data_IF_680207610928
#
_entry.id   IF_680207610928
#
_cell.length_a   1.000
_cell.length_b   1.000
_cell.length_c   1.000
_cell.angle_alpha   90.00
_cell.angle_beta   90.00
_cell.angle_gamma   90.00
#
_symmetry.space_group_name_H-M   'P 1'
#
loop_
_entity.id
_entity.type
_entity.pdbx_description
1 polymer ?
#
# COMPACT_ATOMS: atom_id res chain seq x y z
N UNK A 1 -10.10 -27.84 11.65
CA UNK A 1 -10.24 -27.02 12.35
C UNK A 1 -8.12 -27.28 12.54
N UNK A 2 -7.63 -26.57 11.67
CA UNK A 2 -6.55 -26.57 11.68
C UNK A 2 -5.72 -26.29 13.66
N UNK A 3 -5.21 -27.84 14.10
CA UNK A 3 -4.90 -27.68 15.81
C UNK A 3 -3.68 -27.17 15.52
N UNK A 4 -3.12 -26.58 16.44
CA UNK A 4 -1.54 -26.72 16.79
C UNK A 4 -0.75 -27.75 17.66
N UNK A 5 -0.05 -28.29 16.86
CA UNK A 5 0.68 -29.84 17.62
C UNK A 5 1.97 -29.44 18.42
N UNK A 6 2.14 -30.73 18.84
CA UNK A 6 3.53 -30.23 19.58
C UNK A 6 4.71 -30.02 18.19
N UNK A 7 4.43 -31.16 17.03
CA UNK A 7 5.24 -30.78 16.15
C UNK A 7 5.36 -29.33 15.57
N UNK A 8 4.32 -28.25 15.74
CA UNK A 8 4.23 -27.10 15.60
C UNK A 8 4.93 -26.17 16.55
N UNK A 9 5.09 -26.68 17.60
CA UNK A 9 5.53 -25.81 19.24
C UNK A 9 7.51 -26.14 18.92
N UNK A 10 8.76 -25.49 19.03
CA UNK A 10 9.99 -25.61 18.98
C UNK A 10 10.11 -26.49 20.27
N UNK A 11 11.07 -28.01 19.81
CA UNK A 11 11.37 -28.94 21.07
C UNK A 11 13.04 -27.51 21.81
N UNK A 12 12.86 -27.91 22.68
CA UNK A 12 13.79 -27.30 23.91
C UNK A 12 14.85 -27.63 23.29
N UNK A 13 15.63 -28.75 22.90
CA UNK A 13 17.14 -28.72 21.99
C UNK A 13 17.33 -28.68 21.11
N UNK A 14 16.69 -27.84 20.72
CA UNK A 14 17.11 -26.69 19.19
C UNK A 14 17.17 -25.40 19.98
N UNK A 15 17.22 -24.93 20.81
CA UNK A 15 17.42 -23.74 21.75
C UNK A 15 18.66 -22.98 21.47
N UNK A 16 19.18 -21.88 20.56
CA UNK A 16 19.64 -20.87 20.43
C UNK A 16 18.68 -19.87 20.19
N UNK A 17 18.18 -18.82 20.77
CA UNK A 17 17.64 -17.43 20.66
C UNK A 17 17.05 -17.47 19.55
N UNK A 18 15.49 -17.52 20.03
CA UNK A 18 13.88 -17.29 19.24
C UNK A 18 14.32 -15.90 19.52
N UNK A 19 14.71 -15.26 18.58
CA UNK A 19 14.12 -13.75 17.71
C UNK A 19 12.83 -14.15 17.25
N UNK A 20 11.61 -13.64 18.06
CA UNK A 20 10.43 -13.54 17.42
C UNK A 20 10.46 -13.06 16.15
N UNK A 21 10.26 -14.02 15.02
CA UNK A 21 10.75 -13.98 13.81
C UNK A 21 10.12 -13.50 12.45
N UNK A 22 8.71 -13.03 13.41
CA UNK A 22 8.05 -11.84 12.73
C UNK A 22 7.78 -10.92 13.84
N UNK A 23 8.27 -9.87 13.75
CA UNK A 23 7.76 -8.33 14.49
C UNK A 23 6.66 -7.72 13.73
N UNK A 24 5.77 -7.70 14.02
CA UNK A 24 3.87 -7.45 13.57
C UNK A 24 4.59 -6.25 12.94
N UNK A 25 3.73 -5.69 11.60
CA UNK A 25 3.73 -4.21 11.22
C UNK A 25 3.38 -3.39 12.60
N UNK A 26 4.17 -2.51 12.31
CA UNK A 26 4.49 -1.66 13.24
C UNK A 26 2.73 -0.87 13.26
N UNK A 27 2.42 -0.66 14.21
CA UNK A 27 1.20 0.57 14.35
C UNK A 27 1.57 2.29 14.13
N UNK A 28 0.97 2.33 12.65
CA UNK A 28 1.38 3.55 12.38
C UNK A 28 0.66 4.63 12.36
N UNK A 29 -0.80 4.29 11.98
CA UNK A 29 -1.64 5.51 11.43
C UNK A 29 -2.63 5.05 12.93
N UNK A 30 -2.85 4.18 13.17
CA UNK A 30 -3.89 4.32 14.40
C UNK A 30 -3.42 5.64 15.56
N UNK A 31 -2.31 5.88 15.71
CA UNK A 31 -1.96 7.23 16.72
C UNK A 31 -2.28 8.27 16.24
N UNK A 32 -2.60 8.45 14.99
CA UNK A 32 -2.95 9.64 14.09
C UNK A 32 -4.56 9.80 14.10
N UNK A 33 -4.99 8.75 14.36
CA UNK A 33 -6.29 8.68 14.67
C UNK A 33 -7.36 9.26 15.64
N UNK A 34 -8.87 9.68 15.71
CA UNK A 34 -9.39 9.88 16.78
C UNK A 34 -10.21 9.20 16.40
N UNK A 35 -10.42 8.26 17.85
CA UNK A 35 -11.15 7.36 18.61
C UNK A 35 -12.08 7.55 18.97
N UNK A 36 -13.55 7.26 18.21
CA UNK A 36 -14.86 7.50 18.96
C UNK A 36 -15.55 6.11 19.68
N UNK A 37 -15.64 6.10 20.68
CA UNK A 37 -16.52 5.36 21.30
C UNK A 37 -18.11 5.81 21.48
N UNK A 38 -18.51 6.57 20.90
CA UNK A 38 -19.87 7.02 21.18
C UNK A 38 -21.08 5.75 21.01
N UNK A 39 -20.64 4.57 20.14
CA UNK A 39 -21.31 3.66 20.12
C UNK A 39 -21.21 2.27 21.07
N UNK A 40 -20.54 2.24 21.90
CA UNK A 40 -20.10 2.12 23.14
C UNK A 40 -21.40 1.50 23.79
N UNK A 41 -21.96 -0.10 23.86
CA UNK A 41 -22.88 -0.18 24.72
C UNK A 41 -24.57 0.10 23.68
N UNK A 42 -24.32 1.02 22.76
CA UNK A 42 -25.73 0.99 22.02
C UNK A 42 -26.12 0.09 21.06
N UNK A 43 -26.63 0.57 20.83
CA UNK A 43 -27.46 -0.36 19.37
C UNK A 43 -27.73 0.44 17.92
N UNK A 44 -27.28 -0.79 17.35
CA UNK A 44 -26.82 -0.04 15.68
C UNK A 44 -25.12 -0.17 15.31
N UNK A 45 -25.63 -0.83 13.97
CA UNK A 45 -24.09 -1.24 13.14
C UNK A 45 -23.57 -0.07 12.17
N UNK A 46 -24.42 0.88 12.46
CA UNK A 46 -23.71 1.99 11.47
C UNK A 46 -23.34 3.08 12.40
N UNK A 47 -22.64 4.40 11.87
CA UNK A 47 -22.61 5.51 12.71
C UNK A 47 -22.83 6.30 11.34
N UNK A 48 -23.90 7.30 11.43
CA UNK A 48 -24.12 8.65 10.54
C UNK A 48 -23.12 10.09 10.99
N UNK A 49 -22.44 10.28 10.07
CA UNK A 49 -21.75 11.75 10.36
C UNK A 49 -22.28 12.47 9.20
N UNK A 50 -23.14 13.89 9.78
CA UNK A 50 -23.54 14.92 9.32
C UNK A 50 -22.62 15.64 8.62
N UNK A 51 -22.98 16.23 7.81
CA UNK A 51 -21.90 17.43 7.31
C UNK A 51 -22.78 18.85 6.82
N UNK A 52 -22.40 19.54 6.65
CA UNK A 52 -23.68 21.03 6.26
C UNK A 52 -22.11 21.75 5.47
N UNK A 53 -23.38 22.14 3.84
CA UNK A 53 -22.28 22.52 2.85
C UNK A 53 -22.37 23.84 3.58
N UNK A 54 -20.88 24.75 2.92
CA UNK A 54 -20.93 26.62 3.01
C UNK A 54 -21.64 27.25 2.13
N UNK A 55 -22.70 27.86 2.71
CA UNK A 55 -23.58 28.67 2.16
C UNK A 55 -22.79 29.99 1.06
N UNK A 56 -21.67 30.01 1.10
CA UNK A 56 -21.44 31.39 0.36
C UNK A 56 -20.89 32.67 1.38
N UNK A 57 -19.79 33.19 0.85
CA UNK A 57 -19.70 34.73 1.74
C UNK A 57 -20.99 35.58 1.17
N UNK A 58 -20.43 36.75 1.85
CA UNK A 58 -21.44 37.53 2.21
C UNK A 58 -21.68 38.15 1.06
N UNK A 59 -22.38 38.92 0.78
CA UNK A 59 -22.69 39.85 -0.11
C UNK A 59 -22.94 41.57 0.42
N UNK A 60 -22.35 42.39 -0.56
CA UNK A 60 -22.66 43.78 -0.65
C UNK A 60 -24.25 43.71 -1.11
N UNK A 61 -24.93 44.53 -0.18
CA UNK A 61 -26.36 44.98 -0.48
C UNK A 61 -26.53 46.38 -0.32
N UNK A 62 -26.68 46.95 -1.60
CA UNK A 62 -27.19 48.76 -1.52
C UNK A 62 -28.30 49.02 -0.26
N UNK A 63 -28.31 50.23 -0.21
CA UNK A 63 -29.42 50.76 0.79
C UNK A 63 -31.03 50.44 -0.32
N UNK A 64 -32.17 49.71 0.82
CA UNK A 64 -33.28 49.58 0.03
C UNK A 64 -33.25 48.34 -0.49
N UNK A 65 -32.02 47.82 -1.07
CA UNK A 65 -32.57 46.32 -1.56
C UNK A 65 -32.63 45.18 -0.88
N UNK A 66 -33.24 44.35 -1.14
CA UNK A 66 -33.58 42.56 -0.13
C UNK A 66 -32.56 41.42 -0.95
N UNK A 67 -31.81 40.86 0.09
CA UNK A 67 -31.38 39.58 -0.03
C UNK A 67 -31.95 38.59 0.24
N UNK A 68 -31.79 37.60 -1.04
CA UNK A 68 -32.67 36.37 -1.01
C UNK A 68 -32.00 35.68 -0.29
N UNK A 69 -32.37 34.59 0.66
CA UNK A 69 -31.97 33.79 1.89
C UNK A 69 -31.29 32.33 1.10
N UNK A 70 -30.27 32.10 1.04
CA UNK A 70 -29.55 31.34 1.15
C UNK A 70 -30.13 30.16 1.70
N UNK A 71 -29.53 28.75 0.44
CA UNK A 71 -30.64 27.44 1.70
C UNK A 71 -29.26 26.61 2.13
N UNK A 72 -29.25 26.44 3.36
CA UNK A 72 -28.33 25.66 4.25
C UNK A 72 -28.40 24.22 3.70
N UNK A 73 -27.81 23.47 2.88
CA UNK A 73 -27.58 22.18 2.90
C UNK A 73 -26.94 21.33 3.61
N UNK A 74 -27.80 20.21 3.69
CA UNK A 74 -26.79 18.94 4.75
C UNK A 74 -26.81 17.74 3.71
N UNK A 75 -25.62 17.26 3.91
CA UNK A 75 -25.10 15.90 3.34
C UNK A 75 -25.02 14.52 4.63
N UNK A 76 -25.12 13.60 4.79
CA UNK A 76 -24.79 12.60 5.64
C UNK A 76 -23.86 11.53 4.88
N UNK A 77 -22.90 11.29 5.48
CA UNK A 77 -22.40 9.93 4.96
C UNK A 77 -22.43 8.58 5.95
N UNK A 78 -22.88 7.56 6.00
CA UNK A 78 -22.81 6.15 7.06
C UNK A 78 -21.89 5.48 6.39
N UNK A 79 -20.88 5.13 7.70
CA UNK A 79 -20.62 4.48 8.02
C UNK A 79 -20.78 2.79 8.57
N UNK A 80 -19.95 1.90 7.93
CA UNK A 80 -20.42 0.65 8.41
C UNK A 80 -19.24 0.16 9.89
N UNK A 81 -19.49 -0.79 11.05
CA UNK A 81 -19.11 -1.12 11.56
C UNK A 81 -18.51 -2.98 11.51
N UNK A 82 -17.80 -3.76 11.65
CA UNK A 82 -17.72 -4.85 11.18
C UNK A 82 -16.70 -5.45 12.52
N UNK A 83 -17.04 -6.69 12.36
CA UNK A 83 -16.38 -7.77 13.53
C UNK A 83 -15.05 -8.16 12.62
N UNK A 84 -13.86 -8.00 13.59
CA UNK A 84 -12.45 -8.53 13.08
C UNK A 84 -12.55 -9.62 14.22
N UNK A 85 -11.61 -10.87 13.75
CA UNK A 85 -11.40 -12.18 14.91
C UNK A 85 -10.22 -12.85 14.29
N UNK A 86 -9.72 -13.60 15.30
CA UNK A 86 -8.71 -14.61 15.40
C UNK A 86 -8.89 -15.62 16.27
N UNK A 87 -8.56 -16.55 16.15
CA UNK A 87 -8.66 -17.70 16.90
C UNK A 87 -7.48 -18.89 17.03
N UNK A 88 -6.94 -19.00 18.04
CA UNK A 88 -5.94 -20.20 17.90
C UNK A 88 -6.67 -20.99 18.66
N UNK A 89 -6.24 -22.54 18.06
CA UNK A 89 -6.45 -23.78 19.29
C UNK A 89 -5.29 -24.52 19.65
N UNK A 90 -4.99 -24.28 20.79
CA UNK A 90 -3.70 -25.21 21.87
C UNK A 90 -4.44 -26.68 21.97
N UNK A 91 -3.25 -27.63 21.80
CA UNK A 91 -3.77 -28.88 22.50
C UNK A 91 -2.78 -29.01 23.61
N UNK A 92 -3.63 -29.92 24.83
CA UNK A 92 -2.77 -29.99 26.32
C UNK A 92 -0.82 -30.42 26.16
N UNK A 93 -1.11 -31.70 25.13
CA UNK A 93 0.30 -31.89 24.93
C UNK A 93 1.46 -30.86 24.10
N UNK A 94 1.01 -29.76 23.43
CA UNK A 94 1.43 -28.93 23.36
C UNK A 94 1.75 -28.13 23.79
N UNK A 95 1.17 -27.68 25.30
CA UNK A 95 0.80 -26.81 26.23
C UNK A 95 1.82 -27.59 27.09
N UNK A 96 2.26 -28.82 27.62
CA UNK A 96 2.24 -29.19 29.00
C UNK A 96 4.44 -29.40 28.31
N UNK A 97 4.66 -29.87 26.94
CA UNK A 97 6.03 -30.06 26.53
C UNK A 97 6.33 -28.66 25.86
N UNK A 98 5.76 -27.77 25.70
CA UNK A 98 6.28 -26.62 24.95
C UNK A 98 7.41 -25.81 25.89
N UNK A 99 8.25 -25.21 25.14
CA UNK A 99 9.01 -24.66 26.01
C UNK A 99 8.08 -22.78 26.52
N UNK A 100 8.53 -22.37 27.76
CA UNK A 100 7.95 -20.99 28.11
C UNK A 100 6.36 -21.36 28.31
N UNK A 101 5.63 -20.36 28.29
CA UNK A 101 4.44 -20.28 28.22
C UNK A 101 3.62 -19.78 26.96
N UNK A 102 2.89 -20.91 26.21
CA UNK A 102 2.63 -20.98 25.01
C UNK A 102 1.24 -20.07 24.94
N UNK A 103 0.47 -20.30 25.55
CA UNK A 103 -0.73 -19.70 26.07
C UNK A 103 -0.78 -17.82 26.44
N UNK A 104 0.24 -17.48 27.13
CA UNK A 104 0.62 -16.19 26.87
C UNK A 104 1.12 -15.89 25.94
N UNK A 105 2.36 -16.40 24.99
CA UNK A 105 2.48 -16.40 24.21
C UNK A 105 0.97 -15.95 22.78
N UNK A 106 0.31 -17.04 22.81
CA UNK A 106 -0.78 -16.61 22.13
C UNK A 106 -1.65 -15.53 22.15
N UNK A 107 -1.93 -15.02 23.30
CA UNK A 107 -2.95 -14.22 23.90
C UNK A 107 -2.01 -13.04 23.43
N UNK A 108 -0.41 -12.66 23.36
CA UNK A 108 -0.08 -11.50 22.75
C UNK A 108 0.22 -11.14 21.71
N UNK A 109 0.18 -12.66 20.91
CA UNK A 109 -0.04 -12.65 19.12
C UNK A 109 -1.39 -12.28 18.57
N UNK A 110 -2.24 -12.75 19.39
CA UNK A 110 -3.89 -12.31 18.89
C UNK A 110 -4.28 -10.89 19.51
N UNK A 111 -3.16 -10.28 20.46
CA UNK A 111 -3.60 -8.70 20.82
C UNK A 111 -2.69 -7.82 19.50
N UNK A 112 -1.69 -8.46 19.36
CA UNK A 112 -1.14 -7.54 18.32
C UNK A 112 -1.83 -7.80 17.05
N UNK A 113 -2.50 -9.49 16.25
CA UNK A 113 -3.03 -9.53 15.42
C UNK A 113 -4.43 -8.38 15.25
N UNK A 114 -4.95 -8.30 16.23
CA UNK A 114 -5.80 -7.30 16.44
C UNK A 114 -5.56 -5.69 16.04
N UNK A 115 -4.42 -5.43 16.50
CA UNK A 115 -3.93 -3.96 16.51
C UNK A 115 -3.35 -3.63 14.83
N UNK A 116 -2.92 -4.67 14.73
CA UNK A 116 -1.84 -4.80 13.53
C UNK A 116 -3.54 -4.28 12.24
N UNK A 117 -4.31 -5.21 12.07
CA UNK A 117 -5.69 -5.38 11.25
C UNK A 117 -6.10 -4.18 11.22
N UNK A 118 -6.67 -3.34 12.73
CA UNK A 118 -6.97 -1.74 12.57
C UNK A 118 -6.38 -1.09 11.76
N UNK A 119 -4.74 -0.98 12.32
CA UNK A 119 -3.77 -0.09 11.74
C UNK A 119 -3.89 -0.26 10.11
N UNK A 120 -3.84 -1.45 9.36
CA UNK A 120 -4.16 -1.84 7.99
C UNK A 120 -5.52 -1.31 7.80
N UNK A 121 -6.89 -1.24 8.04
CA UNK A 121 -7.77 -1.28 7.77
C UNK A 121 -7.51 0.39 7.21
N UNK A 122 -7.28 1.29 8.63
CA UNK A 122 -6.70 2.58 8.53
C UNK A 122 -5.92 3.02 7.37
N UNK A 123 -4.84 2.21 7.09
CA UNK A 123 -4.15 2.57 5.62
C UNK A 123 -4.66 2.24 4.35
N UNK A 124 -5.95 1.19 4.56
CA UNK A 124 -6.39 0.88 3.39
C UNK A 124 -7.69 2.08 2.86
N UNK A 125 -8.31 2.61 3.98
CA UNK A 125 -9.02 3.67 3.95
C UNK A 125 -8.71 4.74 3.35
N UNK A 126 -7.70 5.30 3.63
CA UNK A 126 -6.74 6.38 3.90
C UNK A 126 -6.30 6.34 1.68
N UNK A 127 -5.74 4.95 1.37
CA UNK A 127 -5.69 4.86 0.12
C UNK A 127 -6.64 4.65 -0.95
N UNK A 128 -7.99 4.51 -0.56
CA UNK A 128 -8.86 4.10 -1.44
C UNK A 128 -8.86 5.48 -2.12
N UNK A 129 -9.36 5.46 -3.35
CA UNK A 129 -9.98 6.16 -4.38
C UNK A 129 -11.43 5.89 -4.22
N UNK A 130 -12.10 7.65 -3.83
CA UNK A 130 -13.44 7.83 -3.95
C UNK A 130 -13.94 8.74 -5.49
N UNK A 131 -15.01 8.33 -5.82
CA UNK A 131 -15.55 9.23 -6.43
C UNK A 131 -16.07 10.24 -6.15
N UNK A 132 -16.30 11.17 -6.52
CA UNK A 132 -17.08 12.92 -6.78
C UNK A 132 -18.48 12.68 -5.67
N UNK A 133 -19.15 11.76 -5.82
CA UNK A 133 -20.42 11.22 -5.55
C UNK A 133 -19.99 10.60 -4.10
N UNK A 134 -19.38 9.55 -3.90
CA UNK A 134 -19.10 8.93 -3.32
C UNK A 134 -18.16 9.20 -1.49
N UNK A 135 -17.33 10.37 -1.90
CA UNK A 135 -16.26 10.78 -0.84
C UNK A 135 -16.96 11.17 -0.17
N UNK A 136 -16.96 10.71 1.30
CA UNK A 136 -17.25 11.45 2.65
C UNK A 136 -16.53 12.79 2.80
N UNK A 137 -17.43 13.74 2.84
CA UNK A 137 -17.21 15.29 3.40
C UNK A 137 -16.61 15.70 2.75
N UNK A 138 -16.45 16.45 1.68
CA UNK A 138 -15.66 17.11 0.37
C UNK A 138 -15.02 16.32 -0.87
N UNK A 139 -14.19 16.44 -1.68
CA UNK A 139 -12.86 16.61 -2.67
C UNK A 139 -12.18 15.64 -2.35
N UNK A 140 -11.41 14.08 -2.68
CA UNK A 140 -10.81 13.83 -2.73
C UNK A 140 -9.58 14.46 -3.49
N UNK A 141 -8.02 15.02 -2.70
CA UNK A 141 -7.37 15.77 -3.53
C UNK A 141 -6.25 14.43 -3.72
N UNK A 142 -5.75 14.61 -5.01
CA UNK A 142 -5.12 13.21 -5.67
C UNK A 142 -4.00 14.34 -6.32
N UNK A 143 -2.46 13.98 -5.78
CA UNK A 143 -1.68 14.53 -6.17
C UNK A 143 -0.75 13.56 -7.22
N UNK A 144 -0.39 13.72 -8.51
CA UNK A 144 0.62 12.79 -9.32
C UNK A 144 1.79 13.18 -9.36
N UNK A 145 2.92 12.79 -8.73
CA UNK A 145 4.20 13.61 -9.00
C UNK A 145 5.05 13.01 -10.42
N UNK A 146 4.65 12.03 -11.05
CA UNK A 146 5.16 11.50 -12.49
C UNK A 146 6.66 11.15 -12.34
N UNK A 147 7.10 11.05 -10.78
CA UNK A 147 8.61 11.23 -10.44
C UNK A 147 8.73 10.31 -9.13
N UNK A 148 9.80 9.73 -8.64
CA UNK A 148 9.85 9.63 -7.50
C UNK A 148 10.04 10.14 -6.35
N UNK A 149 9.46 9.61 -5.42
CA UNK A 149 9.66 10.68 -4.24
C UNK A 149 10.72 11.23 -4.08
N UNK A 150 10.80 12.68 -3.72
CA UNK A 150 11.73 13.84 -3.59
C UNK A 150 11.32 14.73 -2.62
N UNK A 151 12.44 15.80 -2.58
CA UNK A 151 12.19 17.31 -1.56
C UNK A 151 11.20 17.60 -2.35
N UNK A 152 11.19 17.95 -3.52
CA UNK A 152 10.26 19.12 -4.38
C UNK A 152 8.79 18.23 -4.51
N UNK A 153 8.64 17.14 -4.62
CA UNK A 153 7.41 16.80 -5.24
C UNK A 153 6.72 16.47 -3.42
N UNK A 154 7.25 16.61 -2.37
CA UNK A 154 6.49 16.63 -1.22
C UNK A 154 6.00 18.15 -1.29
N UNK A 155 6.76 18.68 -1.40
CA UNK A 155 6.43 19.95 -1.26
C UNK A 155 4.79 20.56 -1.65
N UNK A 156 5.35 19.85 -3.08
CA UNK A 156 4.14 20.27 -4.25
C UNK A 156 3.00 19.35 -3.59
N UNK A 157 3.39 18.34 -3.37
CA UNK A 157 1.91 17.24 -2.57
C UNK A 157 1.34 18.59 -1.33
N UNK A 158 2.31 18.89 -0.55
CA UNK A 158 1.38 19.20 0.65
C UNK A 158 0.95 20.98 0.14
N UNK A 159 1.63 21.71 -0.91
CA UNK A 159 0.45 22.87 -1.19
C UNK A 159 -0.72 22.09 -2.07
N UNK A 160 -1.12 21.12 -2.48
CA UNK A 160 -2.38 20.70 -2.86
C UNK A 160 -3.28 20.97 -1.23
N UNK A 161 -3.19 20.95 -0.03
CA UNK A 161 -4.03 21.31 0.60
C UNK A 161 -4.56 22.72 0.74
N UNK A 162 -4.05 23.70 -0.23
CA UNK A 162 -4.30 25.22 -0.71
C UNK A 162 -4.45 26.05 0.71
N UNK A 163 -4.11 26.01 1.42
CA UNK A 163 -3.56 26.73 2.90
C UNK A 163 -2.94 27.99 3.45
N UNK A 164 -3.89 28.95 3.33
CA UNK A 164 -3.44 30.17 4.18
C UNK A 164 -2.45 29.98 5.58
N UNK A 165 -2.86 29.11 6.51
CA UNK A 165 -1.69 28.96 7.41
C UNK A 165 -1.36 27.73 7.53
N UNK A 166 -0.20 27.30 8.13
CA UNK A 166 1.00 25.96 7.99
C UNK A 166 0.20 25.22 9.27
N UNK A 167 -0.67 24.30 8.57
CA UNK A 167 -0.71 22.92 9.98
C UNK A 167 0.01 22.09 9.84
N UNK A 168 -0.12 20.98 11.16
CA UNK A 168 0.74 20.02 11.65
C UNK A 168 0.27 19.30 10.31
N UNK A 169 1.41 18.54 9.79
CA UNK A 169 0.69 17.45 8.66
C UNK A 169 2.01 15.90 9.09
N UNK A 170 0.83 14.72 8.76
CA UNK A 170 1.92 13.99 8.84
C UNK A 170 1.78 12.76 7.39
N UNK A 171 2.73 12.04 6.96
CA UNK A 171 3.13 11.91 5.28
C UNK A 171 3.21 10.53 5.65
N UNK A 172 2.93 9.41 5.14
CA UNK A 172 3.11 7.96 5.57
C UNK A 172 3.57 6.92 4.10
N UNK A 173 5.44 7.16 4.26
CA UNK A 173 5.87 6.58 2.72
C UNK A 173 6.01 5.01 3.04
N UNK A 174 6.45 4.52 1.81
CA UNK A 174 7.25 2.91 1.95
C UNK A 174 8.35 3.44 2.23
N UNK A 175 9.13 2.13 3.31
CA UNK A 175 10.71 2.01 3.27
C UNK A 175 11.58 2.05 1.93
N UNK A 176 11.09 1.66 0.97
CA UNK A 176 12.10 2.13 0.09
C UNK A 176 11.83 3.62 -0.48
N UNK A 177 10.92 4.29 -0.40
CA UNK A 177 10.84 5.44 -0.80
C UNK A 177 11.71 6.63 0.10
N UNK A 178 11.70 6.16 1.46
CA UNK A 178 12.90 6.48 2.70
C UNK A 178 14.43 6.35 2.06
N UNK A 179 14.29 5.20 1.21
CA UNK A 179 15.44 5.33 0.76
C UNK A 179 15.67 6.00 -0.24
N UNK A 180 15.29 6.44 -1.02
CA UNK A 180 14.99 7.37 -2.25
C UNK A 180 15.17 9.27 -1.77
N UNK A 181 14.21 9.45 -0.85
CA UNK A 181 14.86 10.41 0.04
C UNK A 181 16.12 10.68 0.40
N UNK A 182 16.45 9.47 1.25
CA UNK A 182 18.29 9.63 1.74
C UNK A 182 19.31 9.78 0.54
N UNK A 183 18.51 9.37 -0.71
CA UNK A 183 19.77 9.99 -1.36
C UNK A 183 19.27 11.28 -2.65
N UNK A 184 18.73 12.26 -2.31
CA UNK A 184 18.01 13.09 -3.18
C UNK A 184 19.24 14.03 -2.86
N UNK A 185 19.40 15.13 -3.49
CA UNK A 185 20.46 15.76 -3.51
C UNK A 185 20.02 16.77 -2.68
N UNK A 186 19.08 17.21 -2.97
CA UNK A 186 18.04 18.47 -2.41
C UNK A 186 17.93 18.62 -1.00
N UNK A 187 17.71 17.57 -0.75
CA UNK A 187 17.49 16.94 0.68
C UNK A 187 18.64 16.79 1.62
N UNK A 188 19.70 16.11 0.91
CA UNK A 188 21.03 15.97 1.28
C UNK A 188 21.28 17.08 1.41
N UNK A 189 21.66 18.63 1.40
CA UNK A 189 22.27 19.66 0.73
C UNK A 189 22.78 19.90 2.26
N UNK A 190 23.92 20.02 2.94
CA UNK A 190 24.09 20.19 4.34
C UNK A 190 24.06 21.48 4.53
N UNK A 191 24.09 22.78 3.41
CA UNK A 191 24.18 23.67 3.92
C UNK A 191 22.68 24.51 4.27
N UNK A 192 21.40 23.43 4.64
CA UNK A 192 19.95 23.75 4.07
C UNK A 192 19.85 22.78 5.63
N UNK A 193 20.56 21.93 6.10
CA UNK A 193 19.91 21.18 7.29
C UNK A 193 21.09 20.85 8.40
N UNK A 194 20.82 21.21 9.51
CA UNK A 194 22.06 20.84 10.63
C UNK A 194 22.42 19.02 10.79
N UNK A 195 23.73 19.29 10.39
CA UNK A 195 24.61 17.88 10.50
C UNK A 195 23.78 16.57 10.65
N UNK A 196 23.02 16.32 11.73
CA UNK A 196 22.05 15.68 12.62
C UNK A 196 21.39 14.75 11.56
N UNK A 197 20.80 15.43 10.52
CA UNK A 197 19.93 14.77 9.54
C UNK A 197 20.77 13.78 8.33
N UNK A 198 22.10 14.05 7.95
CA UNK A 198 22.88 13.32 6.97
C UNK A 198 23.84 12.18 7.66
N UNK A 199 23.93 12.49 8.98
CA UNK A 199 24.79 11.59 10.33
C UNK A 199 24.15 10.38 10.62
N UNK A 200 22.80 10.68 11.47
CA UNK A 200 21.82 10.20 11.76
C UNK A 200 20.76 8.97 10.72
N UNK A 201 20.61 9.42 9.34
CA UNK A 201 19.56 9.17 8.57
C UNK A 201 18.24 9.58 8.98
N UNK A 202 17.86 10.27 9.43
CA UNK A 202 16.07 10.71 10.35
C UNK A 202 15.92 11.75 9.17
N UNK A 203 14.45 11.01 8.86
CA UNK A 203 13.93 12.31 8.08
C UNK A 203 13.38 12.91 8.64
N UNK A 204 12.77 13.21 9.71
CA UNK A 204 12.36 13.68 10.66
C UNK A 204 11.12 14.77 9.77
N UNK A 205 11.01 15.89 9.44
CA UNK A 205 10.21 17.12 9.20
C UNK A 205 10.89 17.53 7.30
N UNK A 206 9.43 17.73 6.79
CA UNK A 206 9.56 17.92 5.57
C UNK A 206 9.00 19.33 5.39
N UNK A 207 8.86 20.23 5.00
CA UNK A 207 7.77 21.77 5.10
C UNK A 207 6.78 21.26 6.19
N UNK A 208 7.09 21.24 7.39
CA UNK A 208 5.85 21.20 8.06
C UNK A 208 5.35 19.38 8.46
N UNK A 209 5.51 19.08 7.42
CA UNK A 209 4.81 17.49 7.30
C UNK A 209 5.87 16.53 8.46
N UNK A 210 5.72 16.26 8.94
CA UNK A 210 6.35 14.44 9.37
C UNK A 210 6.30 13.35 8.69
N UNK A 211 7.36 13.02 8.31
CA UNK A 211 7.40 11.73 7.31
C UNK A 211 7.77 10.79 8.01
N UNK A 212 6.54 9.01 7.98
CA UNK A 212 6.81 8.45 8.76
C UNK A 212 7.00 7.34 7.88
N UNK A 213 7.55 6.23 8.22
CA UNK A 213 7.69 4.93 7.29
C UNK A 213 6.60 4.18 7.73
N UNK A 214 6.33 3.32 6.79
CA UNK A 214 4.98 2.31 7.01
C UNK A 214 5.27 1.17 5.51
N UNK A 215 5.43 -0.14 5.74
CA UNK A 215 5.07 -1.43 4.91
C UNK A 215 4.02 -1.20 4.37
N UNK A 216 2.64 -0.57 5.26
CA UNK A 216 1.63 -0.80 4.85
C UNK A 216 1.36 -0.01 3.08
N UNK A 217 1.81 1.29 3.12
CA UNK A 217 2.07 1.66 2.19
C UNK A 217 1.97 1.10 0.95
N UNK A 218 0.74 0.92 -0.08
CA UNK A 218 0.58 0.01 -0.84
C UNK A 218 1.25 0.44 -2.43
N UNK A 219 1.69 -0.12 -2.83
CA UNK A 219 2.03 -0.16 -4.85
C UNK A 219 0.71 -0.14 -5.10
N UNK A 220 0.14 0.67 -6.00
CA UNK A 220 -0.84 0.15 -7.46
C UNK A 220 0.02 -0.35 -8.57
N UNK A 221 -0.27 -0.35 -9.31
CA UNK A 221 -0.25 -0.85 -11.09
C UNK A 221 -0.52 0.28 -11.41
N UNK A 222 0.01 1.04 -12.68
CA UNK A 222 -0.26 2.05 -13.41
C UNK A 222 -0.24 1.26 -14.86
N UNK A 223 0.86 2.05 -15.72
CA UNK A 223 0.72 1.40 -17.31
C UNK A 223 1.23 0.48 -17.56
N UNK A 224 0.71 -1.14 -17.92
CA UNK A 224 1.97 -1.76 -18.16
C UNK A 224 2.94 -1.76 -19.50
N UNK A 225 4.18 -1.89 -18.67
CA UNK A 225 5.13 -1.38 -19.69
C UNK A 225 5.05 -2.47 -21.07
N UNK A 226 6.16 -1.96 -21.74
CA UNK A 226 5.86 -2.97 -22.82
C UNK A 226 7.35 -3.03 -23.44
N UNK A 227 8.11 -4.30 -23.77
CA UNK A 227 9.54 -4.14 -24.48
C UNK A 227 9.47 -5.12 -26.02
N UNK A 228 10.39 -4.70 -26.80
CA UNK A 228 10.20 -5.42 -28.05
C UNK A 228 11.73 -6.02 -28.27
N UNK A 229 11.61 -7.07 -28.76
CA UNK A 229 12.95 -8.15 -29.20
C UNK A 229 12.68 -8.62 -30.37
N UNK A 230 13.89 -7.92 -31.25
CA UNK A 230 13.68 -8.14 -33.16
C UNK A 230 14.29 -9.82 -33.30
N UNK A 231 14.07 -10.46 -33.86
CA UNK A 231 14.85 -11.45 -34.69
C UNK A 231 15.19 -11.38 -35.66
N UNK A 232 16.48 -11.25 -36.09
CA UNK A 232 16.62 -11.19 -37.47
C UNK A 232 18.22 -11.95 -38.24
N UNK A 233 18.45 -11.89 -39.66
CA UNK A 233 19.25 -12.36 -39.96
C UNK A 233 18.33 -13.86 -40.50
N UNK A 234 19.67 -14.55 -41.24
CA UNK A 234 19.65 -16.36 -41.25
C UNK A 234 19.11 -17.06 -40.01
N UNK A 235 18.63 -17.91 -39.97
CA UNK A 235 18.32 -19.15 -38.92
C UNK A 235 18.29 -20.24 -39.91
N UNK A 236 19.43 -21.30 -38.79
CA UNK A 236 19.40 -22.46 -39.36
C UNK A 236 19.20 -23.75 -38.16
N UNK A 237 18.98 -24.59 -38.63
CA UNK A 237 18.89 -25.71 -38.05
C UNK A 237 20.10 -26.18 -36.34
N UNK A 238 19.57 -26.10 -35.38
CA UNK A 238 20.44 -25.73 -33.69
C UNK A 238 20.15 -24.58 -33.89
N UNK A 239 20.23 -23.31 -34.06
CA UNK A 239 20.20 -22.18 -33.81
C UNK A 239 19.16 -22.22 -32.44
N UNK A 240 20.17 -21.76 -31.30
CA UNK A 240 19.31 -21.25 -30.23
C UNK A 240 19.03 -19.65 -30.18
N UNK A 241 18.24 -19.50 -29.40
CA UNK A 241 17.53 -18.34 -29.01
C UNK A 241 17.13 -17.97 -27.77
N UNK A 242 17.63 -16.68 -26.24
CA UNK A 242 16.59 -16.76 -25.10
C UNK A 242 16.44 -15.44 -24.81
N UNK A 243 15.42 -15.50 -24.29
CA UNK A 243 14.93 -13.98 -24.09
C UNK A 243 14.72 -13.98 -22.48
N UNK A 244 14.95 -13.66 -21.47
CA UNK A 244 14.91 -13.55 -19.72
C UNK A 244 15.19 -15.41 -19.39
N UNK A 245 16.68 -15.85 -20.08
CA UNK A 245 16.30 -17.25 -19.65
C UNK A 245 15.09 -18.57 -20.21
N UNK A 246 13.96 -18.49 -21.02
CA UNK A 246 13.53 -18.70 -21.98
C UNK A 246 14.15 -19.23 -23.63
N UNK A 247 14.97 -20.41 -23.38
CA UNK A 247 15.80 -20.69 -24.85
C UNK A 247 14.56 -21.66 -25.72
N UNK A 248 14.70 -21.14 -26.32
CA UNK A 248 14.29 -22.16 -27.97
C UNK A 248 15.16 -22.14 -28.89
N UNK A 249 15.44 -23.61 -29.34
CA UNK A 249 16.34 -24.32 -30.29
C UNK A 249 15.15 -24.41 -31.66
N UNK A 250 15.71 -23.72 -32.73
CA UNK A 250 15.47 -24.41 -34.14
C UNK A 250 15.79 -25.86 -34.42
N UNK A 251 14.18 -26.74 -34.97
CA UNK A 251 14.34 -27.83 -35.20
C UNK A 251 15.14 -28.14 -36.91
N UNK A 252 14.52 -26.94 -37.82
CA UNK A 252 14.68 -26.81 -39.28
C UNK A 252 15.15 -25.60 -40.04
N UNK A 253 15.40 -25.23 -41.01
CA UNK A 253 15.41 -24.23 -40.94
C UNK A 253 14.24 -22.89 -41.24
N UNK A 254 14.19 -22.40 -40.38
CA UNK A 254 12.95 -21.48 -39.99
C UNK A 254 12.99 -19.98 -40.07
N UNK A 255 11.82 -19.54 -40.34
CA UNK A 255 11.76 -18.17 -40.87
C UNK A 255 11.79 -17.65 -39.87
N UNK A 256 12.58 -16.21 -39.45
CA UNK A 256 12.52 -14.96 -37.87
C UNK A 256 11.05 -15.19 -37.68
N UNK A 257 10.11 -15.14 -38.23
CA UNK A 257 8.86 -15.13 -38.00
C UNK A 257 8.49 -16.46 -36.70
N UNK A 258 8.63 -17.39 -37.71
CA UNK A 258 8.79 -18.97 -36.67
C UNK A 258 9.41 -18.84 -35.78
N UNK A 259 10.26 -18.35 -35.36
CA UNK A 259 11.30 -17.94 -34.03
C UNK A 259 10.38 -17.48 -33.25
N UNK A 260 10.26 -16.35 -33.51
CA UNK A 260 9.61 -15.30 -32.90
C UNK A 260 8.09 -15.97 -32.39
N UNK A 261 7.35 -16.50 -32.93
CA UNK A 261 6.54 -17.44 -32.42
C UNK A 261 6.68 -18.77 -30.92
N UNK A 262 7.59 -19.42 -31.39
CA UNK A 262 8.30 -20.17 -30.47
C UNK A 262 8.37 -19.57 -29.05
N UNK A 263 9.11 -18.72 -29.26
CA UNK A 263 9.98 -18.04 -28.09
C UNK A 263 8.60 -17.25 -27.64
N UNK A 264 7.33 -16.62 -28.37
CA UNK A 264 5.85 -16.20 -27.78
C UNK A 264 5.38 -17.28 -27.02
N UNK A 265 5.37 -18.50 -27.90
CA UNK A 265 4.85 -20.11 -26.96
C UNK A 265 5.44 -20.25 -25.64
N UNK A 266 6.79 -20.37 -25.82
CA UNK A 266 7.40 -20.90 -24.53
C UNK A 266 7.38 -20.10 -23.47
N UNK A 267 7.61 -18.79 -23.34
CA UNK A 267 7.46 -17.39 -22.83
C UNK A 267 5.76 -17.83 -22.31
N UNK A 268 4.94 -17.55 -22.94
CA UNK A 268 3.38 -17.61 -22.28
C UNK A 268 3.27 -19.20 -21.80
N UNK A 269 3.75 -20.14 -22.02
CA UNK A 269 3.75 -21.42 -21.02
C UNK A 269 4.06 -20.96 -19.42
N UNK A 270 5.32 -20.22 -19.92
CA UNK A 270 5.58 -20.23 -18.35
C UNK A 270 4.66 -19.14 -17.30
N UNK A 271 3.76 -19.29 -16.78
CA UNK A 271 3.13 -18.81 -15.57
C UNK A 271 3.48 -17.88 -14.73
N UNK A 272 4.70 -18.39 -14.50
CA UNK A 272 5.72 -17.54 -13.00
C UNK A 272 6.15 -16.56 -13.42
N UNK A 273 6.46 -16.12 -15.03
CA UNK A 273 6.91 -14.40 -15.73
C UNK A 273 6.48 -14.06 -15.14
N UNK A 274 6.90 -12.45 -15.20
CA UNK A 274 5.78 -11.09 -14.79
C UNK A 274 5.18 -10.47 -15.95
N UNK A 275 5.38 -11.05 -17.29
CA UNK A 275 5.28 -10.55 -18.46
C UNK A 275 4.98 -11.65 -19.53
N UNK A 276 3.87 -11.33 -20.67
CA UNK A 276 3.37 -12.22 -21.84
C UNK A 276 4.40 -11.62 -23.25
N UNK A 277 4.11 -12.83 -23.80
CA UNK A 277 4.34 -12.17 -25.20
C UNK A 277 3.63 -12.28 -26.51
N UNK A 278 3.79 -11.35 -27.49
CA UNK A 278 2.72 -11.56 -28.55
C UNK A 278 4.12 -11.29 -30.11
N UNK A 279 3.71 -11.92 -30.70
CA UNK A 279 4.76 -12.07 -32.05
C UNK A 279 4.39 -11.58 -33.33
N UNK A 280 4.78 -10.81 -34.07
CA UNK A 280 4.67 -10.37 -35.14
C UNK A 280 5.43 -9.97 -36.31
N UNK A 281 5.71 -10.41 -37.04
CA UNK A 281 6.61 -10.55 -38.41
C UNK A 281 8.27 -10.61 -37.83
N UNK A 282 8.58 -11.58 -36.75
CA UNK A 282 10.13 -11.30 -36.33
C UNK A 282 10.04 -10.62 -35.15
N UNK A 283 9.11 -9.87 -34.65
CA UNK A 283 9.26 -9.23 -33.42
C UNK A 283 8.70 -9.60 -32.22
N UNK A 284 9.25 -9.55 -31.12
CA UNK A 284 8.14 -10.77 -29.85
C UNK A 284 8.48 -9.28 -29.06
N UNK A 285 6.99 -8.99 -28.72
CA UNK A 285 6.52 -7.95 -27.83
C UNK A 285 6.17 -8.59 -26.31
N UNK A 286 7.03 -8.15 -25.61
CA UNK A 286 6.72 -8.64 -24.15
C UNK A 286 6.17 -7.36 -23.54
N UNK A 287 4.92 -8.03 -22.98
CA UNK A 287 4.04 -6.67 -22.04
C UNK A 287 3.79 -7.53 -20.34
N UNK A 288 3.99 -6.20 -19.75
CA UNK A 288 3.84 -6.64 -18.38
C UNK A 288 2.19 -7.10 -17.91
N UNK A 289 2.08 -8.05 -17.32
CA UNK A 289 0.90 -8.69 -16.40
C UNK A 289 0.88 -7.83 -15.42
N UNK A 290 -0.63 -8.08 -15.40
CA UNK A 290 -1.47 -7.24 -14.47
C UNK A 290 -0.79 -7.67 -12.90
N UNK A 291 -0.07 -6.85 -12.20
CA UNK A 291 0.46 -6.81 -10.61
C UNK A 291 1.67 -6.52 -10.90
N UNK A 292 2.29 -6.76 -12.36
CA UNK A 292 3.65 -6.31 -12.16
C UNK A 292 3.89 -5.56 -13.19
N UNK A 293 2.82 -4.05 -13.78
CA UNK A 293 3.10 -3.08 -13.94
C UNK A 293 4.23 -1.76 -13.78
N UNK A 294 4.81 -1.53 -13.93
CA UNK A 294 6.12 -0.68 -13.84
C UNK A 294 7.06 -0.97 -13.26
N UNK A 295 7.26 -2.75 -12.70
CA UNK A 295 7.91 -3.46 -12.64
C UNK A 295 8.85 -4.85 -13.03
N UNK A 296 7.66 -5.56 -14.12
CA UNK A 296 8.03 -6.95 -14.31
C UNK A 296 8.85 -6.90 -15.65
N UNK A 297 9.45 -5.50 -16.54
CA UNK A 297 10.34 -5.51 -17.53
C UNK A 297 11.15 -4.37 -17.35
N UNK A 298 10.76 -3.14 -16.20
CA UNK A 298 11.48 -2.54 -15.96
C UNK A 298 12.83 -2.89 -15.74
N UNK A 299 13.60 -3.76 -15.43
CA UNK A 299 14.85 -4.51 -15.98
C UNK A 299 14.81 -5.04 -17.41
N UNK A 300 15.50 -4.94 -18.30
CA UNK A 300 15.45 -6.06 -19.75
C UNK A 300 15.78 -6.87 -19.41
N UNK A 301 14.97 -7.74 -19.89
CA UNK A 301 15.23 -9.45 -19.93
C UNK A 301 16.55 -9.53 -20.52
N UNK A 302 17.62 -10.85 -20.18
CA UNK A 302 19.02 -11.46 -20.86
C UNK A 302 18.52 -11.86 -22.01
N UNK A 303 19.26 -11.23 -23.45
CA UNK A 303 18.70 -11.70 -24.67
C UNK A 303 20.31 -12.70 -25.10
N UNK A 304 20.08 -13.72 -24.61
CA UNK A 304 21.53 -14.56 -26.05
C UNK A 304 20.79 -15.48 -27.12
N UNK A 305 21.92 -15.72 -27.67
CA UNK A 305 22.22 -16.52 -29.11
C UNK A 305 23.17 -17.86 -28.76
N UNK A 306 23.07 -18.34 -29.82
CA UNK A 306 24.24 -19.67 -30.07
C UNK A 306 23.39 -19.63 -31.82
N UNK A 307 23.92 -18.46 -32.69
CA UNK A 307 23.82 -18.58 -34.19
C UNK A 307 24.97 -17.96 -34.88
N UNK A 308 25.00 -18.33 -35.34
CA UNK A 308 26.43 -17.81 -36.74
C UNK A 308 25.83 -16.56 -37.47
N UNK A 309 24.71 -16.46 -38.03
CA UNK A 309 24.10 -15.60 -38.80
C UNK A 309 22.90 -14.97 -38.23
N UNK A 310 22.41 -15.82 -36.90
CA UNK A 310 20.82 -14.99 -36.72
C UNK A 310 21.39 -14.28 -35.61
N UNK A 311 20.36 -12.63 -35.56
CA UNK A 311 20.35 -11.68 -34.65
C UNK A 311 19.61 -11.69 -33.96
N UNK A 312 19.51 -11.22 -32.37
CA UNK A 312 18.44 -11.01 -31.18
C UNK A 312 18.89 -9.75 -30.91
N UNK A 313 17.94 -8.79 -30.90
CA UNK A 313 18.21 -7.10 -30.74
C UNK A 313 17.24 -6.85 -29.69
N UNK A 314 17.71 -6.04 -28.68
CA UNK A 314 16.67 -4.58 -27.88
C UNK A 314 15.58 -4.10 -28.51
N UNK A 315 14.40 -3.93 -28.47
CA UNK A 315 14.27 -2.63 -29.18
C UNK A 315 12.25 -2.25 -28.31
N UNK A 316 12.45 -0.61 -28.68
CA UNK A 316 11.32 -0.36 -27.66
C UNK A 316 12.08 0.37 -26.72
N UNK A 317 11.34 1.60 -26.16
CA UNK A 317 11.55 2.32 -24.84
C UNK A 317 10.53 1.94 -23.66
N UNK A 318 11.37 1.28 -22.71
CA UNK A 318 10.01 1.06 -21.73
C UNK A 318 9.27 2.12 -20.76
N UNK A 319 7.56 2.27 -21.08
CA UNK A 319 6.88 2.96 -20.52
C UNK A 319 6.18 2.39 -19.28
N UNK A 320 6.83 1.51 -18.54
CA UNK A 320 5.63 0.87 -17.52
C UNK A 320 5.93 2.21 -16.32
N UNK A 321 4.66 1.97 -15.86
CA UNK A 321 4.81 2.83 -14.38
C UNK A 321 3.85 1.87 -13.22
N UNK A 322 4.75 2.31 -11.92
CA UNK A 322 4.11 1.60 -10.61
C UNK A 322 4.01 3.07 -9.75
N UNK A 323 3.11 3.44 -8.86
CA UNK A 323 3.07 3.98 -7.88
C UNK A 323 2.84 3.65 -6.71
N UNK A 324 3.71 3.77 -5.63
CA UNK A 324 3.28 4.30 -4.05
C UNK A 324 2.19 5.23 -3.88
N UNK A 325 1.50 4.58 -2.79
CA UNK A 325 0.86 5.80 -2.25
C UNK A 325 0.73 6.05 -1.12
N UNK A 326 1.17 6.97 -1.06
CA UNK A 326 1.38 7.93 -0.06
C UNK A 326 0.63 8.96 0.54
N UNK A 327 -0.34 8.77 1.36
CA UNK A 327 -1.22 9.22 2.11
C UNK A 327 -0.34 10.44 3.09
N UNK A 328 -1.06 11.78 2.90
CA UNK A 328 -0.95 12.84 4.00
C UNK A 328 -2.10 13.02 4.62
N UNK A 329 -2.19 13.60 5.55
CA UNK A 329 -3.26 13.96 6.64
C UNK A 329 -2.75 15.10 7.36
N UNK A 330 -3.73 15.97 7.36
CA UNK A 330 -3.32 17.18 8.39
C UNK A 330 -4.34 16.73 9.65
N UNK A 331 -3.10 17.06 10.38
CA UNK A 331 -3.64 16.86 11.92
C UNK A 331 -4.28 18.06 12.62
N UNK A 332 -5.62 18.29 13.70
CA UNK A 332 -5.83 18.88 14.48
C UNK A 332 -5.01 19.43 14.76
N UNK A 333 -4.63 20.89 14.83
CA UNK A 333 -4.67 21.56 15.70
C UNK A 333 -5.33 22.21 17.10
N UNK A 334 -4.63 22.99 18.23
CA UNK A 334 -5.45 23.20 19.39
C UNK A 334 -6.32 24.11 18.66
N UNK A 335 -6.36 24.91 17.68
CA UNK A 335 -6.89 26.25 17.33
C UNK A 335 -8.20 26.12 16.40
N UNK A 336 -8.13 24.54 16.02
CA UNK A 336 -9.63 24.21 15.55
C UNK A 336 -10.22 24.08 16.26
N UNK A 337 -11.70 24.58 15.52
CA UNK A 337 -12.60 24.92 16.60
C UNK A 337 -13.54 23.22 16.82
N UNK A 338 -13.94 22.79 17.58
CA UNK A 338 -14.80 21.76 18.11
C UNK A 338 -15.13 20.86 17.22
N UNK A 339 -15.89 21.35 16.58
CA UNK A 339 -17.24 21.31 15.41
C UNK A 339 -16.42 20.59 13.96
N UNK A 340 -14.57 20.94 13.93
CA UNK A 340 -14.14 20.62 13.02
C UNK A 340 -14.11 18.90 13.27
N UNK A 341 -14.31 17.82 12.49
CA UNK A 341 -14.35 16.85 12.09
C UNK A 341 -12.67 15.92 11.62
N UNK A 342 -11.78 15.09 12.24
CA UNK A 342 -10.72 15.00 12.02
C UNK A 342 -10.55 14.36 10.60
N UNK A 343 -9.69 14.40 10.41
CA UNK A 343 -9.35 13.73 9.15
C UNK A 343 -9.73 12.20 8.95
N UNK A 344 -9.41 11.45 9.95
CA UNK A 344 -9.55 9.97 9.87
C UNK A 344 -10.11 9.54 11.57
N UNK A 345 -11.13 8.87 12.07
CA UNK A 345 -11.71 8.49 12.96
C UNK A 345 -11.68 7.11 12.66
N UNK A 346 -11.66 6.27 14.20
CA UNK A 346 -12.00 5.23 14.53
C UNK A 346 -12.90 4.91 15.06
N UNK A 347 -14.57 4.24 14.76
CA UNK A 347 -15.49 4.09 15.42
C UNK A 347 -15.17 2.91 16.01
N UNK A 348 -15.29 2.75 17.46
CA UNK A 348 -14.88 1.81 17.88
C UNK A 348 -16.50 1.25 18.95
N UNK A 349 -16.89 -0.02 18.58
CA UNK A 349 -18.33 -0.46 19.23
C UNK A 349 -18.33 -1.24 20.34
N UNK A 350 -16.87 -2.25 20.40
CA UNK A 350 -16.50 -3.42 21.18
C UNK A 350 -14.83 -3.26 21.36
N UNK A 351 -14.43 -2.68 22.50
CA UNK A 351 -12.88 -3.12 22.22
C UNK A 351 -12.58 -4.98 22.05
N UNK A 352 -11.46 -4.80 21.97
CA UNK A 352 -10.97 -6.54 21.89
C UNK A 352 -11.34 -7.31 23.37
N UNK A 353 -11.74 -8.19 22.91
CA UNK A 353 -12.40 -9.17 23.87
C UNK A 353 -11.63 -10.60 23.46
N UNK A 354 -11.30 -11.60 24.67
CA UNK A 354 -10.62 -12.74 24.63
C UNK A 354 -11.53 -13.45 25.05
N UNK A 355 -11.45 -14.65 24.54
CA UNK A 355 -12.58 -16.04 25.32
C UNK A 355 -11.59 -16.79 24.54
N UNK A 356 -12.00 -18.05 25.81
CA UNK A 356 -11.56 -19.53 26.03
C UNK A 356 -12.45 -20.26 25.89
N UNK A 357 -12.13 -21.48 25.24
CA UNK A 357 -12.69 -22.82 25.68
C UNK A 357 -12.37 -23.66 25.44
N UNK A 358 -12.93 -24.28 26.11
CA UNK A 358 -12.48 -26.28 26.46
C UNK A 358 -13.10 -27.00 25.98
N UNK A 359 -12.29 -27.98 24.93
CA UNK A 359 -12.71 -29.25 24.04
C UNK A 359 -12.60 -30.33 25.21
N UNK A 360 -12.83 -31.07 25.65
CA UNK A 360 -12.76 -32.16 26.50
C UNK A 360 -12.26 -33.55 26.06
N UNK A 361 -12.82 -33.55 25.12
CA UNK A 361 -13.01 -34.83 23.70
C UNK A 361 -11.74 -34.96 23.21
N UNK A 362 -11.03 -33.64 22.65
CA UNK A 362 -10.35 -33.15 21.69
C UNK A 362 -8.66 -32.91 22.58
N UNK A 363 -8.92 -32.91 24.08
CA UNK A 363 -7.67 -32.05 24.51
C UNK A 363 -7.44 -30.98 24.43
N UNK A 364 -8.07 -29.95 24.13
CA UNK A 364 -7.61 -28.83 23.33
C UNK A 364 -8.22 -28.22 23.81
N UNK A 365 -8.00 -26.75 23.40
CA UNK A 365 -8.49 -25.09 24.46
C UNK A 365 -8.48 -24.01 22.92
N UNK A 366 -9.57 -23.99 22.78
CA UNK A 366 -9.52 -22.60 21.39
C UNK A 366 -9.33 -21.33 22.30
N UNK A 367 -8.69 -20.52 22.05
CA UNK A 367 -8.55 -19.25 22.37
C UNK A 367 -8.85 -18.30 21.31
N UNK A 368 -9.87 -17.38 21.55
CA UNK A 368 -10.19 -16.24 20.33
C UNK A 368 -10.32 -15.28 20.57
N UNK A 369 -9.86 -13.98 20.10
CA UNK A 369 -9.66 -12.86 20.18
C UNK A 369 -11.02 -11.72 19.16
N UNK A 370 -11.95 -10.78 19.62
CA UNK A 370 -12.57 -10.81 18.70
C UNK A 370 -12.86 -9.04 19.29
N UNK A 371 -12.98 -8.07 17.76
CA UNK A 371 -13.05 -6.45 18.28
C UNK A 371 -14.47 -6.15 17.10
N UNK A 372 -15.53 -5.10 17.77
CA UNK A 372 -16.28 -4.63 16.95
C UNK A 372 -15.98 -3.10 16.53
N UNK A 373 -15.35 -2.51 15.38
CA UNK A 373 -14.85 -1.25 15.17
C UNK A 373 -15.24 -1.08 13.69
N UNK A 374 -15.35 0.40 12.95
CA UNK A 374 -15.45 0.83 11.97
C UNK A 374 -14.01 2.19 12.04
N UNK A 375 -13.59 2.25 10.42
CA UNK A 375 -12.68 2.75 10.40
C UNK A 375 -13.38 3.70 9.00
N UNK A 376 -13.03 5.28 9.11
CA UNK A 376 -13.67 6.12 7.99
C UNK A 376 -12.75 7.51 7.61
N UNK A 377 -12.77 7.70 6.55
CA UNK A 377 -12.31 9.20 6.50
C UNK A 377 -13.57 10.20 6.43
N UNK A 378 -13.12 11.03 7.82
CA UNK A 378 -14.96 12.01 8.44
C UNK A 378 -14.58 13.37 7.97
N UNK A 379 -13.04 13.74 7.67
CA UNK A 379 -13.01 15.22 6.18
C UNK A 379 -12.29 14.77 5.77
N UNK A 380 -12.50 14.65 4.19
CA UNK A 380 -11.92 14.32 2.79
C UNK A 380 -11.00 15.80 2.48
N UNK A 381 -11.21 16.90 2.87
CA UNK A 381 -10.26 17.79 2.39
C UNK A 381 -9.13 18.00 3.20
N UNK A 382 -8.89 17.09 4.62
CA UNK A 382 -7.35 16.68 5.12
C UNK A 382 -7.01 15.67 5.24
N UNK A 383 -6.94 14.94 3.96
CA UNK A 383 -6.41 14.33 3.20
C UNK A 383 -6.12 14.67 1.40
N UNK A 384 -4.47 14.42 1.52
CA UNK A 384 -4.05 14.64 0.48
C UNK A 384 -3.55 12.91 -0.31
N UNK A 385 -4.03 12.47 -1.57
CA UNK A 385 -3.30 11.08 -1.56
C UNK A 385 -2.54 11.21 -2.75
N UNK A 386 -0.74 11.42 -2.29
CA UNK A 386 0.28 12.04 -3.13
C UNK A 386 1.01 10.10 -3.78
N UNK A 387 0.96 10.48 -4.95
CA UNK A 387 1.46 9.26 -5.37
C UNK A 387 2.77 9.08 -6.29
N UNK A 388 3.82 9.00 -5.74
CA UNK A 388 4.98 8.58 -6.53
C UNK A 388 5.47 7.37 -7.49
N UNK A 389 6.62 7.39 -8.01
CA UNK A 389 6.43 6.19 -8.85
C UNK A 389 7.41 5.49 -8.17
N UNK A 390 7.41 3.95 -8.48
CA UNK A 390 8.27 3.17 -7.11
C UNK A 390 9.72 3.31 -8.19
N UNK A 391 10.17 3.64 -9.31
CA UNK A 391 11.36 3.37 -9.91
C UNK A 391 11.23 4.69 -10.88
N UNK A 392 12.37 5.29 -10.53
CA UNK A 392 12.52 6.71 -11.38
C UNK A 392 12.53 6.50 -13.13
N UNK A 393 11.46 6.63 -14.03
CA UNK A 393 10.95 6.72 -15.19
C UNK A 393 12.77 7.00 -15.85
N UNK A 394 13.42 5.67 -16.87
CA UNK A 394 14.26 5.92 -17.57
C UNK A 394 14.50 7.02 -18.55
#
# INVERSE_FOLDING_TARGET
>A
MALTKLSDLINPQVMADMISAKIPKMIVVTPFAKIDNTLQGRAGDTVTVPSFAYIGDAIDVAEGESITPDKLTASSTTFGIKKAMKAVTLTDEAVLSGHGNPVGETTTQLAKSMASKVDADAMDVLTTLYNADTAPHGVQKVYNAGAIVGYNGIVTAIDSFDEEVQSEKVMFVHPRQVTQLRLDSTFISADKYNNQVVMRGEIGMIAGTRVVSSKRVKSIDGTAGSRTVTIGGTVATGDKFSIGGVEVTCGSTQTVTAVATLLKEAINALTTLPYSATSSSGVVTLTEKTGFNGVGLATAPALAKTSSAGTITAGGTYSGTAYYQCPIIKLNSEQDTEDEAPAVTIFLKRDVNVEDERHTLSRSTDIAADELYGVAITNQEKVVLARFLTVASA
#
